data_IF_644694553920
#
_entry.id   IF_644694553920
#
_cell.length_a   1.000
_cell.length_b   1.000
_cell.length_c   1.000
_cell.angle_alpha   90.00
_cell.angle_beta   90.00
_cell.angle_gamma   90.00
#
_symmetry.space_group_name_H-M   'P 1'
#
loop_
_entity.id
_entity.type
_entity.pdbx_description
1 polymer ?
#
# COMPACT_ATOMS: atom_id res chain seq x y z
N UNK A 1 -9.72 7.24 5.54
CA UNK A 1 -9.37 5.98 6.06
C UNK A 1 -8.97 5.99 7.24
N UNK A 2 -9.73 5.40 8.39
CA UNK A 2 -9.22 5.33 9.63
C UNK A 2 -8.38 4.26 10.00
N UNK A 3 -6.92 4.04 9.96
CA UNK A 3 -6.21 2.68 10.23
C UNK A 3 -6.32 2.18 11.47
N UNK A 4 -7.00 3.25 12.27
CA UNK A 4 -7.02 3.00 14.02
C UNK A 4 -7.93 2.23 14.21
N UNK A 5 -8.94 2.06 13.10
CA UNK A 5 -10.47 1.22 13.28
C UNK A 5 -10.02 -0.17 13.07
N UNK A 6 -8.86 -0.41 12.39
CA UNK A 6 -8.72 -1.87 11.66
C UNK A 6 -7.63 -2.13 13.01
N UNK A 7 -7.02 -1.57 13.85
CA UNK A 7 -6.10 -2.07 14.74
C UNK A 7 -6.82 -2.59 16.00
N UNK A 8 -8.47 -2.27 16.25
CA UNK A 8 -8.97 -2.58 16.90
C UNK A 8 -9.73 -3.66 17.42
N UNK A 9 -9.33 -4.31 16.33
CA UNK A 9 -9.80 -5.62 15.90
C UNK A 9 -8.94 -6.74 16.24
N UNK A 10 -7.77 -6.67 16.47
CA UNK A 10 -6.50 -7.48 16.37
C UNK A 10 -6.30 -8.23 17.77
N UNK A 11 -7.08 -8.60 18.99
CA UNK A 11 -6.39 -8.56 20.04
C UNK A 11 -6.54 -10.15 20.60
N UNK A 12 -7.17 -10.85 19.77
CA UNK A 12 -7.68 -12.08 19.52
C UNK A 12 -7.45 -13.20 19.13
N UNK A 13 -6.32 -14.12 18.76
CA UNK A 13 -6.14 -15.32 18.05
C UNK A 13 -4.49 -15.28 17.93
N UNK A 14 -3.61 -16.37 18.66
CA UNK A 14 -2.50 -16.71 18.35
C UNK A 14 -2.75 -18.14 17.75
N UNK A 15 -2.13 -18.54 16.73
CA UNK A 15 -2.20 -19.89 16.11
C UNK A 15 -1.10 -20.23 14.93
N UNK A 16 0.24 -19.89 14.95
CA UNK A 16 1.19 -21.09 14.43
C UNK A 16 0.75 -21.68 13.77
N UNK A 17 1.15 -21.50 12.27
CA UNK A 17 1.97 -22.56 11.28
C UNK A 17 2.93 -21.49 10.59
N UNK A 18 4.20 -22.01 10.01
CA UNK A 18 5.04 -21.28 8.91
C UNK A 18 5.29 -21.85 8.00
N UNK A 19 5.46 -21.15 6.31
CA UNK A 19 5.74 -21.36 5.00
C UNK A 19 6.00 -20.17 4.50
N UNK A 20 7.87 -20.41 4.33
CA UNK A 20 8.49 -19.31 3.03
C UNK A 20 8.03 -19.25 1.69
N UNK A 21 7.90 -18.48 1.23
CA UNK A 21 8.14 -18.46 -0.24
C UNK A 21 8.63 -16.72 -0.93
N UNK A 22 9.77 -17.05 -1.22
CA UNK A 22 10.25 -15.82 -1.43
C UNK A 22 10.14 -15.50 -3.16
N UNK A 23 9.40 -14.29 -3.40
CA UNK A 23 8.95 -13.98 -4.71
C UNK A 23 10.06 -12.32 -4.65
N UNK A 24 10.01 -11.81 -5.98
CA UNK A 24 11.02 -10.85 -6.78
C UNK A 24 10.43 -9.90 -5.87
N UNK A 25 10.68 -8.75 -5.06
CA UNK A 25 10.08 -7.53 -4.66
C UNK A 25 10.48 -6.59 -5.86
N UNK A 26 10.03 -6.10 -6.95
CA UNK A 26 10.56 -4.72 -7.39
C UNK A 26 9.81 -3.85 -7.77
N UNK A 27 8.66 -3.55 -7.32
CA UNK A 27 7.96 -2.44 -7.34
C UNK A 27 8.77 -1.17 -5.98
N UNK A 28 9.03 -1.53 -5.31
CA UNK A 28 9.23 -0.72 -3.99
C UNK A 28 10.73 -0.51 -3.78
N UNK A 29 11.33 -0.66 -5.10
CA UNK A 29 12.94 -0.99 -4.96
C UNK A 29 13.25 0.45 -5.70
N UNK A 30 13.03 1.30 -5.55
CA UNK A 30 13.90 2.61 -5.55
C UNK A 30 13.19 3.62 -6.64
N UNK A 31 13.15 4.73 -6.91
CA UNK A 31 13.93 6.04 -6.31
C UNK A 31 13.67 6.35 -5.10
N UNK A 32 13.92 7.25 -4.43
CA UNK A 32 13.90 8.41 -3.83
C UNK A 32 14.25 8.09 -1.70
N UNK A 33 13.91 7.28 -1.47
CA UNK A 33 13.92 6.86 -0.08
C UNK A 33 14.46 6.00 0.79
N UNK A 34 14.29 4.51 0.33
CA UNK A 34 14.90 3.24 0.81
C UNK A 34 16.01 3.31 0.61
N UNK A 35 17.15 4.11 0.44
CA UNK A 35 18.30 3.96 0.60
C UNK A 35 19.13 3.84 1.83
N UNK A 36 18.19 3.64 3.29
CA UNK A 36 18.73 3.20 4.22
C UNK A 36 18.32 2.20 5.20
N UNK A 37 17.36 1.32 4.44
CA UNK A 37 16.98 -0.01 4.71
C UNK A 37 17.99 -1.46 4.04
N UNK A 38 18.33 -2.15 4.73
CA UNK A 38 19.32 -3.30 4.40
C UNK A 38 18.44 -4.22 3.82
N UNK A 39 19.04 -5.42 2.96
CA UNK A 39 17.90 -6.35 2.18
C UNK A 39 17.26 -7.41 3.08
N UNK A 40 18.03 -7.27 4.42
CA UNK A 40 17.69 -8.54 5.53
C UNK A 40 15.99 -7.97 6.53
N UNK A 41 16.30 -6.24 5.63
CA UNK A 41 15.52 -5.64 6.95
C UNK A 41 14.16 -5.45 6.29
N UNK A 42 14.65 -4.91 4.75
CA UNK A 42 13.34 -4.82 3.85
C UNK A 42 12.38 -6.14 3.51
N UNK A 43 12.93 -7.39 3.72
CA UNK A 43 12.34 -7.98 3.25
C UNK A 43 11.78 -8.73 5.22
N UNK A 44 11.98 -8.34 5.94
CA UNK A 44 11.03 -8.27 7.03
C UNK A 44 9.67 -7.56 7.01
N UNK A 45 10.60 -6.15 6.98
CA UNK A 45 9.53 -4.91 6.36
C UNK A 45 8.23 -5.15 5.96
N UNK A 46 8.75 -5.62 4.31
CA UNK A 46 7.96 -6.31 3.35
C UNK A 46 7.37 -7.51 3.58
N UNK A 47 7.34 -8.11 4.33
CA UNK A 47 6.67 -9.94 5.12
C UNK A 47 5.47 -9.68 4.89
N UNK A 48 4.50 -8.86 5.23
CA UNK A 48 3.27 -8.90 5.09
C UNK A 48 2.88 -8.79 3.32
N UNK A 49 3.35 -8.19 2.78
CA UNK A 49 3.31 -7.70 0.82
C UNK A 49 3.38 -9.37 0.22
N UNK A 50 4.49 -9.78 0.79
CA UNK A 50 5.02 -11.29 0.35
C UNK A 50 3.94 -11.88 0.63
N UNK A 51 3.46 -11.84 2.01
CA UNK A 51 2.62 -13.47 1.64
C UNK A 51 1.08 -12.92 0.85
N UNK A 52 0.62 -11.64 0.56
CA UNK A 52 -0.71 -11.02 0.54
C UNK A 52 -0.26 -11.29 -1.12
N UNK A 53 1.01 -11.53 -1.90
CA UNK A 53 1.34 -11.74 -3.45
C UNK A 53 1.25 -13.33 -3.59
N UNK A 54 0.76 -14.35 -2.77
CA UNK A 54 0.21 -15.74 -2.80
C UNK A 54 -0.74 -16.15 -2.64
N UNK A 55 -2.27 -14.80 -1.95
CA UNK A 55 -3.08 -15.59 -2.21
C UNK A 55 -3.75 -15.95 -3.51
N UNK A 56 -4.60 -16.38 -3.31
CA UNK A 56 -5.43 -16.56 -4.91
C UNK A 56 -6.46 -15.27 -4.89
N UNK A 57 -6.51 -15.25 -6.33
CA UNK A 57 -6.92 -14.11 -6.83
C UNK A 57 -7.97 -13.36 -6.34
N UNK A 58 -9.11 -13.82 -5.58
CA UNK A 58 -10.32 -13.62 -5.21
C UNK A 58 -9.92 -12.77 -3.67
N UNK A 59 -9.13 -13.51 -3.18
CA UNK A 59 -8.90 -13.05 -1.61
C UNK A 59 -7.62 -12.02 -1.89
N UNK A 60 -7.10 -12.30 -2.99
CA UNK A 60 -6.53 -10.56 -3.28
C UNK A 60 -6.93 -9.27 -3.59
N UNK A 61 -7.63 -9.25 -4.39
CA UNK A 61 -8.57 -8.92 -4.95
C UNK A 61 -9.65 -8.17 -3.98
N UNK A 62 -9.72 -9.12 -2.68
CA UNK A 62 -10.95 -8.59 -1.64
C UNK A 62 -10.20 -7.94 -0.87
N UNK A 63 -8.86 -7.91 -0.66
CA UNK A 63 -8.13 -6.76 0.48
C UNK A 63 -7.78 -5.18 -0.40
N UNK A 64 -7.66 -5.50 -1.84
CA UNK A 64 -7.84 -4.29 -2.69
C UNK A 64 -8.77 -3.49 -2.76
N UNK A 65 -9.98 -4.37 -3.18
CA UNK A 65 -10.96 -3.57 -3.13
C UNK A 65 -11.76 -3.11 -1.50
N UNK A 66 -11.35 -3.77 -0.82
CA UNK A 66 -11.77 -3.20 0.59
C UNK A 66 -11.07 -2.08 0.42
N UNK A 67 -9.85 -1.85 0.53
CA UNK A 67 -8.83 -0.44 0.59
C UNK A 67 -9.42 0.85 -0.68
N UNK A 68 -9.37 0.02 -1.42
CA UNK A 68 -10.09 1.32 -2.68
C UNK A 68 -11.75 1.76 -2.28
N UNK A 69 -12.57 0.98 -2.25
CA UNK A 69 -13.89 1.39 -2.09
C UNK A 69 -14.14 1.99 -0.39
N UNK A 70 -12.86 2.22 0.52
CA UNK A 70 -13.09 2.60 1.95
C UNK A 70 -13.81 1.64 2.88
N UNK A 71 -13.89 0.40 2.63
CA UNK A 71 -14.60 -1.10 3.35
C UNK A 71 -14.30 -0.87 5.14
N UNK A 72 -14.97 -0.59 5.72
CA UNK A 72 -15.15 -0.60 7.00
C UNK A 72 -15.89 -1.23 7.87
N UNK A 73 -17.26 -2.24 7.16
CA UNK A 73 -18.21 -2.74 7.29
C UNK A 73 -18.50 -4.03 6.66
N UNK A 74 -19.33 -5.07 6.72
CA UNK A 74 -19.66 -5.69 6.14
C UNK A 74 -18.98 -6.55 5.45
N UNK A 75 -19.86 -7.45 4.48
CA UNK A 75 -19.15 -8.82 4.12
C UNK A 75 -17.82 -8.77 2.98
N UNK A 76 -17.43 -7.20 2.50
CA UNK A 76 -16.21 -7.45 1.84
C UNK A 76 -15.18 -6.94 2.75
N UNK A 77 -15.07 -6.43 3.78
CA UNK A 77 -14.29 -5.98 4.85
C UNK A 77 -14.20 -7.00 5.28
N UNK A 78 -15.15 -7.92 5.99
CA UNK A 78 -14.93 -9.54 6.29
C UNK A 78 -13.83 -10.03 5.97
N UNK A 79 -13.87 -10.67 4.51
CA UNK A 79 -13.29 -11.03 3.67
C UNK A 79 -12.10 -10.26 3.27
N UNK A 80 -11.18 -9.22 3.11
CA UNK A 80 -10.41 -8.76 3.04
C UNK A 80 -9.38 -8.93 4.33
N UNK A 81 -10.35 -8.70 5.66
CA UNK A 81 -10.07 -9.38 7.00
C UNK A 81 -9.44 -10.50 7.07
N UNK A 82 -9.83 -11.79 6.37
CA UNK A 82 -9.95 -13.16 6.65
C UNK A 82 -8.95 -13.55 5.59
N UNK A 83 -8.56 -12.76 4.34
CA UNK A 83 -7.53 -13.09 3.36
C UNK A 83 -6.04 -11.91 4.37
N UNK A 84 -6.46 -10.88 5.01
CA UNK A 84 -4.86 -10.26 5.67
C UNK A 84 -4.92 -10.86 7.04
N UNK A 85 -5.35 -11.36 7.90
CA UNK A 85 -5.01 -11.97 9.20
C UNK A 85 -3.99 -12.84 8.92
N UNK A 86 -4.02 -13.88 8.46
CA UNK A 86 -3.09 -14.83 8.38
C UNK A 86 -1.69 -14.34 7.89
N UNK A 87 -1.54 -13.30 7.01
CA UNK A 87 -0.07 -13.15 6.90
C UNK A 87 0.18 -11.91 7.69
N UNK A 88 -0.75 -10.86 8.92
CA UNK A 88 -0.28 -10.15 9.52
C UNK A 88 -0.26 -11.44 10.48
N UNK A 89 -0.43 -12.50 11.34
CA UNK A 89 0.11 -13.39 12.84
C UNK A 89 0.85 -13.97 12.29
N UNK A 90 1.11 -14.47 10.77
CA UNK A 90 2.51 -15.05 10.26
C UNK A 90 3.58 -14.37 10.72
N UNK A 91 3.52 -13.44 10.32
CA UNK A 91 4.55 -12.28 10.34
C UNK A 91 5.27 -12.04 11.23
N UNK A 92 3.78 -11.20 11.78
CA UNK A 92 4.01 -11.34 13.83
C UNK A 92 4.50 -12.22 14.27
N UNK A 93 4.49 -13.35 14.26
CA UNK A 93 4.67 -14.75 14.97
C UNK A 93 6.56 -14.87 14.72
N UNK A 94 6.38 -14.76 13.23
CA UNK A 94 7.67 -14.81 12.70
C UNK A 94 9.00 -14.40 13.11
N UNK A 95 9.10 -12.82 12.99
CA UNK A 95 9.64 -11.58 13.50
C UNK A 95 9.44 -11.40 14.65
N UNK A 96 8.34 -11.67 15.92
CA UNK A 96 8.25 -11.69 17.20
C UNK A 96 8.06 -9.78 17.50
N UNK A 97 7.24 -9.26 16.37
CA UNK A 97 7.28 -7.77 16.19
C UNK A 97 6.22 -6.83 17.36
N UNK A 98 6.68 -6.06 17.77
CA UNK A 98 5.43 -4.69 18.85
C UNK A 98 5.13 -4.57 17.97
N UNK A 99 3.27 -4.20 18.22
CA UNK A 99 2.40 -3.75 18.12
C UNK A 99 2.44 -2.80 16.98
N UNK A 100 3.63 -1.68 17.25
CA UNK A 100 3.81 -0.61 16.25
C UNK A 100 4.36 -0.78 14.96
N UNK A 101 5.54 -2.07 15.30
CA UNK A 101 6.10 -2.35 14.21
C UNK A 101 4.92 -3.48 13.13
N UNK A 102 3.84 -4.08 13.73
CA UNK A 102 2.55 -4.51 13.09
C UNK A 102 1.79 -4.13 12.41
N UNK A 103 1.51 -2.83 13.18
CA UNK A 103 1.12 -1.61 12.38
C UNK A 103 1.53 -1.04 11.22
N UNK A 104 2.97 -0.77 11.33
CA UNK A 104 3.82 -0.15 10.24
C UNK A 104 3.73 -1.55 8.82
N UNK A 105 4.15 -2.14 9.41
CA UNK A 105 3.96 -3.40 8.41
C UNK A 105 2.65 -3.68 7.54
N UNK A 106 1.57 -4.25 8.46
CA UNK A 106 0.27 -4.31 7.87
C UNK A 106 0.03 -2.85 6.85
N UNK A 107 0.08 -1.13 7.58
CA UNK A 107 -0.24 -0.75 6.52
C UNK A 107 0.94 -0.64 4.87
N UNK A 108 2.36 -0.92 5.42
CA UNK A 108 2.91 -1.55 4.44
C UNK A 108 2.60 -2.39 3.21
N UNK A 109 2.01 -3.79 4.05
CA UNK A 109 1.56 -4.47 3.24
C UNK A 109 0.38 -4.42 2.18
N UNK A 110 -1.24 -3.91 3.23
CA UNK A 110 -2.29 -3.72 2.22
C UNK A 110 -1.31 -2.19 1.00
N UNK A 111 -0.64 -1.06 1.37
CA UNK A 111 -0.40 -0.06 0.33
C UNK A 111 0.11 -1.18 -0.98
N UNK A 112 1.22 -1.81 -0.38
CA UNK A 112 1.99 -2.58 -1.21
C UNK A 112 0.81 -3.15 -2.51
N UNK A 113 0.51 -4.08 -1.70
CA UNK A 113 -0.43 -4.96 -2.51
C UNK A 113 -1.79 -4.16 -3.35
N UNK A 114 -2.17 -3.07 -2.95
CA UNK A 114 -2.50 -2.27 -3.94
C UNK A 114 -2.59 -1.85 -5.31
N UNK A 115 -0.87 -0.98 -4.67
CA UNK A 115 0.07 -0.54 -5.45
C UNK A 115 0.14 -1.48 -6.68
N UNK A 116 0.54 -2.82 -6.48
CA UNK A 116 0.92 -3.69 -7.49
C UNK A 116 -0.44 -4.28 -8.23
N UNK A 117 -1.72 -4.17 -7.53
CA UNK A 117 -2.80 -4.48 -8.41
C UNK A 117 -3.27 -3.03 -9.53
N UNK A 118 -2.46 -1.63 -8.94
CA UNK A 118 -3.26 -0.60 -9.83
C UNK A 118 -2.29 -0.75 -10.77
N UNK A 119 -1.09 -0.86 -10.79
CA UNK A 119 -0.35 -1.19 -12.19
C UNK A 119 0.03 -1.68 -12.58
N UNK A 120 -0.46 -3.44 -12.27
CA UNK A 120 -1.52 -4.12 -13.15
C UNK A 120 -2.57 -3.72 -14.54
N UNK A 121 -3.41 -3.01 -13.39
CA UNK A 121 -4.71 -2.31 -14.31
C UNK A 121 -4.00 -1.32 -15.50
N UNK A 122 -3.51 -0.48 -15.11
CA UNK A 122 -2.81 0.50 -15.60
C UNK A 122 -2.17 0.01 -16.92
N UNK A 123 -1.31 -1.06 -16.86
CA UNK A 123 -0.48 -1.43 -17.77
C UNK A 123 -1.21 -2.15 -19.03
N UNK A 124 -2.49 -2.88 -18.04
CA UNK A 124 -3.24 -3.42 -18.90
C UNK A 124 -4.42 -2.45 -19.57
N UNK A 125 -4.35 -1.04 -19.48
CA UNK A 125 -5.19 -0.27 -19.66
C UNK A 125 -4.53 0.45 -20.82
N UNK A 126 -3.53 -0.07 -21.08
CA UNK A 126 -2.20 0.58 -22.41
C UNK A 126 -1.08 1.22 -21.94
N UNK A 127 -1.00 1.72 -20.59
CA UNK A 127 0.39 2.59 -20.35
C UNK A 127 1.62 1.89 -20.48
N UNK A 128 2.61 2.21 -20.48
CA UNK A 128 3.64 1.86 -20.77
C UNK A 128 4.61 1.51 -19.53
N UNK A 129 5.55 0.86 -19.36
CA UNK A 129 6.29 1.07 -17.99
C UNK A 129 6.74 2.13 -17.94
N UNK A 130 7.55 3.12 -18.89
CA UNK A 130 8.21 4.53 -19.00
C UNK A 130 6.98 5.34 -18.15
N UNK A 131 5.94 5.51 -18.83
CA UNK A 131 4.54 6.53 -18.92
C UNK A 131 4.04 5.95 -16.79
N UNK A 132 4.36 4.96 -16.63
CA UNK A 132 3.88 4.23 -15.10
C UNK A 132 5.01 5.10 -14.05
N UNK A 133 6.45 4.48 -14.68
CA UNK A 133 7.23 5.16 -14.09
C UNK A 133 7.58 6.72 -13.62
N UNK A 134 7.05 7.55 -14.62
CA UNK A 134 7.02 8.86 -15.03
C UNK A 134 5.78 9.39 -14.07
N UNK A 135 4.53 8.45 -13.87
CA UNK A 135 3.44 9.27 -13.31
C UNK A 135 4.36 8.78 -11.72
N UNK A 136 4.88 7.58 -11.46
CA UNK A 136 5.63 7.79 -9.86
C UNK A 136 6.44 8.35 -9.45
N UNK A 137 7.12 9.03 -10.71
CA UNK A 137 7.63 10.43 -10.12
C UNK A 137 7.16 11.33 -9.38
N UNK A 138 6.43 11.57 -9.89
CA UNK A 138 5.37 12.59 -9.39
C UNK A 138 5.43 12.57 -8.15
N UNK A 139 5.70 11.37 -7.24
CA UNK A 139 5.83 11.18 -5.48
C UNK A 139 6.93 12.53 -4.97
N UNK A 140 7.51 12.40 -5.72
CA UNK A 140 9.02 12.69 -5.41
C UNK A 140 9.04 14.57 -6.07
N UNK A 141 8.32 14.80 -6.98
CA UNK A 141 7.88 15.90 -7.79
C UNK A 141 6.98 17.44 -6.58
N UNK A 142 5.81 16.15 -5.48
CA UNK A 142 5.16 17.29 -5.00
C UNK A 142 5.55 18.16 -3.80
N UNK A 143 4.80 19.07 -3.73
CA UNK A 143 5.17 20.04 -2.90
C UNK A 143 4.47 19.82 -1.32
N UNK A 144 5.16 20.06 -0.24
CA UNK A 144 4.56 19.63 1.25
C UNK A 144 3.27 19.82 1.33
N UNK A 145 2.20 21.00 0.45
CA UNK A 145 1.28 21.23 0.74
C UNK A 145 0.43 19.72 0.07
N UNK A 146 0.59 18.99 -1.24
CA UNK A 146 0.03 17.98 -1.83
C UNK A 146 -0.23 16.97 -1.19
N UNK A 147 1.26 16.66 -0.71
CA UNK A 147 2.10 15.58 0.22
C UNK A 147 1.16 15.48 1.51
N UNK A 148 0.77 16.40 2.17
CA UNK A 148 0.17 16.96 3.79
C UNK A 148 -1.04 16.44 3.37
N UNK A 149 -1.56 17.12 1.63
CA UNK A 149 -3.25 16.49 1.12
C UNK A 149 -3.79 14.97 1.07
N UNK A 150 -2.78 14.10 0.52
CA UNK A 150 -2.98 12.94 0.98
C UNK A 150 -3.08 12.39 1.79
N UNK A 151 -2.31 13.25 3.06
CA UNK A 151 -2.91 12.61 4.52
C UNK A 151 -3.90 12.80 4.98
N UNK A 152 -4.56 13.86 4.56
CA UNK A 152 -5.87 14.37 5.04
C UNK A 152 -6.66 13.17 4.89
N UNK A 153 -7.76 13.14 6.00
CA UNK A 153 -8.86 11.98 6.22
C UNK A 153 -9.62 12.07 4.62
N UNK A 154 -10.03 13.64 4.53
CA UNK A 154 -10.99 13.80 3.45
C UNK A 154 -10.77 14.03 1.94
N UNK A 155 -9.11 14.15 1.32
CA UNK A 155 -8.88 14.06 0.18
C UNK A 155 -9.47 13.29 -0.84
N UNK A 156 -10.08 12.20 -1.13
CA UNK A 156 -10.55 11.85 -1.50
C UNK A 156 -11.92 12.40 -1.79
N UNK A 157 -12.44 13.56 -0.99
CA UNK A 157 -13.25 14.56 -1.32
C UNK A 157 -12.86 15.66 -1.68
N UNK A 158 -12.34 16.42 -2.05
CA UNK A 158 -11.47 17.28 -2.21
C UNK A 158 -11.11 17.17 -3.91
N UNK A 159 -12.49 18.52 -4.47
CA UNK A 159 -12.63 18.29 -5.97
C UNK A 159 -11.59 19.36 -6.70
N UNK A 160 -10.91 20.13 -5.85
CA UNK A 160 -9.75 20.98 -6.53
C UNK A 160 -8.34 20.51 -6.40
N UNK A 161 -8.07 19.61 -5.36
CA UNK A 161 -7.10 18.44 -5.22
C UNK A 161 -7.14 17.65 -6.59
N UNK A 162 -8.63 17.00 -6.49
CA UNK A 162 -8.40 15.54 -7.53
C UNK A 162 -8.53 16.25 -8.79
N UNK A 163 -9.16 17.34 -9.10
CA UNK A 163 -8.80 18.21 -10.31
C UNK A 163 -7.43 18.14 -11.04
N UNK A 164 -6.88 19.18 -9.99
CA UNK A 164 -5.26 19.92 -10.14
C UNK A 164 -4.53 18.14 -10.30
N UNK A 165 -4.57 17.39 -9.05
CA UNK A 165 -3.52 16.15 -9.35
C UNK A 165 -4.07 15.07 -10.66
N UNK A 166 -5.03 15.15 -11.20
CA UNK A 166 -5.39 14.18 -12.15
C UNK A 166 -4.75 14.89 -13.50
N UNK A 167 -4.95 15.99 -13.47
CA UNK A 167 -4.65 17.20 -14.49
C UNK A 167 -3.17 16.79 -14.87
N UNK A 168 -2.52 16.57 -13.44
CA UNK A 168 -0.55 16.48 -13.55
C UNK A 168 -0.83 15.30 -13.99
N UNK A 169 -1.57 13.86 -13.87
CA UNK A 169 -0.80 12.79 -13.70
C UNK A 169 -1.77 12.46 -15.56
N UNK A 170 -2.64 12.78 -16.20
CA UNK A 170 -2.60 12.66 -17.23
C UNK A 170 -1.57 13.43 -18.43
N UNK A 171 -1.15 14.19 -17.58
CA UNK A 171 0.20 14.91 -18.23
C UNK A 171 1.36 14.14 -18.46
N UNK A 172 1.34 12.83 -17.39
CA UNK A 172 2.46 11.89 -17.63
C UNK A 172 1.86 10.74 -17.78
N UNK A 173 0.67 10.43 -18.63
CA UNK A 173 0.30 9.44 -19.21
C UNK A 173 -0.59 8.61 -18.49
N UNK A 174 -1.57 8.88 -17.54
CA UNK A 174 -2.62 8.05 -16.91
C UNK A 174 -3.71 8.48 -18.00
N UNK A 175 -4.72 7.50 -18.18
CA UNK A 175 -5.93 7.59 -18.70
C UNK A 175 -7.02 8.85 -18.58
N UNK A 176 -7.17 9.14 -19.10
CA UNK A 176 -7.98 10.47 -19.16
C UNK A 176 -9.25 10.11 -19.52
N UNK A 177 -9.86 9.33 -18.15
CA UNK A 177 -10.88 8.92 -18.19
C UNK A 177 -10.80 8.91 -16.48
N UNK A 178 -12.66 8.72 -15.85
CA UNK A 178 -12.75 9.22 -14.89
C UNK A 178 -12.02 7.63 -13.63
N UNK A 179 -12.12 6.56 -14.14
CA UNK A 179 -11.60 5.14 -13.46
C UNK A 179 -9.98 5.51 -13.85
N UNK A 180 -9.49 5.30 -14.64
CA UNK A 180 -8.02 6.06 -15.03
C UNK A 180 -7.46 6.61 -14.19
N UNK A 181 -8.41 8.08 -13.94
CA UNK A 181 -7.14 9.10 -12.84
C UNK A 181 -7.25 8.53 -11.62
N UNK A 182 -8.69 8.21 -11.04
CA UNK A 182 -8.53 7.47 -9.76
C UNK A 182 -7.48 6.38 -9.53
N UNK A 183 -7.80 5.74 -10.28
CA UNK A 183 -6.57 4.77 -10.01
C UNK A 183 -5.42 5.21 -10.08
N UNK A 184 -4.72 6.11 -10.43
CA UNK A 184 -3.36 6.62 -10.93
C UNK A 184 -3.60 7.37 -9.30
N UNK A 185 -4.42 8.17 -9.01
CA UNK A 185 -4.17 9.30 -7.73
C UNK A 185 -4.13 8.26 -6.41
N UNK A 186 -4.67 6.93 -6.45
CA UNK A 186 -4.60 5.96 -5.61
C UNK A 186 -3.34 5.00 -5.54
N UNK A 187 -2.75 4.79 -6.91
CA UNK A 187 -1.52 4.87 -6.70
C UNK A 187 -0.60 5.92 -6.04
N UNK A 188 -0.37 6.85 -6.55
CA UNK A 188 0.35 8.10 -6.04
C UNK A 188 -0.09 7.78 -4.26
N UNK A 189 -1.17 7.81 -3.68
CA UNK A 189 -1.40 7.86 -2.16
C UNK A 189 -0.32 6.72 -1.62
N UNK A 190 -0.79 5.20 -2.46
CA UNK A 190 0.13 3.88 -1.81
C UNK A 190 1.79 4.16 -1.53
N UNK A 191 2.07 4.82 -2.62
CA UNK A 191 3.59 4.80 -2.61
C UNK A 191 4.19 6.08 -1.65
N UNK A 192 3.02 7.09 -1.21
CA UNK A 192 3.29 8.14 -0.27
C UNK A 192 3.35 7.37 0.86
N UNK A 193 2.09 6.38 1.30
CA UNK A 193 2.00 5.40 2.46
C UNK A 193 3.15 4.60 2.86
N UNK A 194 4.11 4.36 1.32
CA UNK A 194 4.87 3.26 1.60
C UNK A 194 6.22 3.73 2.23
N UNK A 195 6.76 4.92 1.69
CA UNK A 195 7.11 5.91 2.24
C UNK A 195 7.44 6.09 3.48
N UNK A 196 6.28 6.72 3.99
CA UNK A 196 5.97 7.35 5.16
C UNK A 196 6.47 5.77 6.13
N UNK A 197 5.67 4.46 5.71
CA UNK A 197 5.77 3.08 6.63
C UNK A 197 7.27 3.29 6.92
N UNK A 198 7.75 2.75 5.58
CA UNK A 198 9.24 3.14 5.62
C UNK A 198 10.02 4.05 6.64
N UNK A 199 9.68 5.02 6.49
CA UNK A 199 10.23 6.34 7.44
C UNK A 199 9.93 5.49 9.01
N UNK A 200 8.80 5.29 9.10
CA UNK A 200 8.02 4.91 10.63
C UNK A 200 8.91 3.54 11.34
N UNK A 201 8.85 2.93 10.23
CA UNK A 201 9.56 1.15 10.81
C UNK A 201 11.38 1.62 11.25
N UNK A 202 12.05 2.45 10.66
CA UNK A 202 12.93 2.82 11.01
C UNK A 202 13.74 3.49 12.36
N UNK A 203 12.48 4.58 12.75
CA UNK A 203 12.38 5.23 13.54
C UNK A 203 12.06 4.26 14.67
N UNK A 204 11.11 3.66 14.77
CA UNK A 204 10.78 2.46 15.86
C UNK A 204 11.91 1.46 16.30
N UNK A 205 12.75 0.80 14.90
CA UNK A 205 13.86 0.04 15.26
C UNK A 205 14.69 0.80 16.19
N UNK A 206 15.65 2.39 15.55
CA UNK A 206 16.26 2.86 16.28
C UNK A 206 16.17 3.50 17.79
N UNK A 207 14.72 2.97 18.23
CA UNK A 207 14.28 3.41 19.48
C UNK A 207 14.40 2.43 20.91
#
# INVERSE_FOLDING_TARGET
MDFRKWTAALVAGAGLVAATLAAPATAYAQPGGTGAMDPDEWDEFSCIYTELMVLEDDEFYDVVDAYILEATEGDLYERALEALMPAVESCTDTHEWSADEQEIAMTMGIAGTVADALEGELLAAGLSEDELDDMIALVDEMSDDDVYMFLAEDWRRDEEFLERMGDDLVARGAPDDDDGISQAIVLIETYLIGMFQAERWLDVRDS
#
